data_IF_797545482095
#
_entry.id   IF_797545482095
#
_cell.length_a   1.000
_cell.length_b   1.000
_cell.length_c   1.000
_cell.angle_alpha   90.00
_cell.angle_beta   90.00
_cell.angle_gamma   90.00
#
_symmetry.space_group_name_H-M   'P 1'
#
loop_
_entity.id
_entity.type
_entity.pdbx_description
1 polymer ?
#
# COMPACT_ATOMS: atom_id res chain seq x y z
N UNK A 1 15.10 15.92 44.50
CA UNK A 1 14.89 14.83 44.64
C UNK A 1 13.29 15.12 43.93
N UNK A 2 12.48 14.91 43.33
CA UNK A 2 11.31 14.74 42.90
C UNK A 2 10.60 13.69 44.14
N UNK A 3 9.25 14.16 45.03
CA UNK A 3 8.83 12.74 45.83
C UNK A 3 7.79 12.40 45.07
N UNK A 4 8.00 10.83 44.53
CA UNK A 4 6.88 10.12 44.29
C UNK A 4 5.71 10.05 44.32
N UNK A 5 4.56 10.26 43.72
CA UNK A 5 3.59 10.75 44.26
C UNK A 5 2.61 9.63 44.17
N UNK A 6 1.83 9.16 44.75
CA UNK A 6 0.55 8.27 44.53
C UNK A 6 -0.64 8.74 44.09
N UNK A 7 -0.83 8.25 43.18
CA UNK A 7 -2.08 8.37 42.25
C UNK A 7 -3.41 7.21 41.93
N UNK A 8 -4.43 7.48 42.13
CA UNK A 8 -5.33 6.40 41.49
C UNK A 8 -4.97 5.99 40.37
N UNK A 9 -4.80 4.36 40.23
CA UNK A 9 -4.81 3.78 38.84
C UNK A 9 -5.81 4.30 37.75
N UNK A 10 -5.01 4.73 36.23
CA UNK A 10 -5.54 5.97 35.74
C UNK A 10 -5.67 6.89 35.62
N UNK A 11 -5.06 7.59 36.45
CA UNK A 11 -4.98 8.68 37.44
C UNK A 11 -3.35 9.77 36.92
N UNK A 12 -2.77 8.42 36.73
CA UNK A 12 -1.14 9.05 36.50
C UNK A 12 -0.86 9.88 34.83
N UNK A 13 -0.06 11.12 35.21
CA UNK A 13 -0.38 12.38 33.72
C UNK A 13 0.55 11.40 32.74
N UNK A 14 0.17 11.08 31.91
CA UNK A 14 0.89 9.81 30.54
C UNK A 14 1.50 11.13 29.21
N UNK A 15 2.47 11.12 29.12
CA UNK A 15 3.35 12.54 27.75
C UNK A 15 2.86 11.43 26.27
N UNK A 16 1.55 10.39 26.76
CA UNK A 16 1.70 9.52 25.13
C UNK A 16 -0.03 10.34 25.44
N UNK A 17 -0.21 10.96 24.44
CA UNK A 17 -1.50 11.23 23.82
C UNK A 17 -2.36 10.23 23.01
N UNK A 18 -3.26 10.40 22.71
CA UNK A 18 -4.06 9.64 21.58
C UNK A 18 -3.20 9.94 20.69
N UNK A 19 -3.14 11.28 20.00
CA UNK A 19 -2.40 11.67 18.68
C UNK A 19 -1.24 11.28 18.84
N UNK A 20 -0.27 11.03 19.85
CA UNK A 20 1.00 10.04 19.64
C UNK A 20 0.67 9.16 19.09
N UNK A 21 -0.28 8.02 19.61
CA UNK A 21 -0.77 6.78 19.31
C UNK A 21 -0.78 6.98 16.91
N UNK A 22 -1.67 7.10 16.78
CA UNK A 22 -1.47 7.79 15.62
C UNK A 22 -0.27 8.14 14.23
N UNK A 23 0.14 9.07 15.35
CA UNK A 23 1.65 9.60 14.82
C UNK A 23 2.52 8.18 14.40
N UNK A 24 2.33 7.63 15.57
CA UNK A 24 3.89 6.39 15.48
C UNK A 24 3.03 5.27 15.02
N UNK A 25 1.97 5.20 14.35
CA UNK A 25 1.81 4.12 13.63
C UNK A 25 1.84 3.75 12.30
N UNK A 26 3.08 4.41 12.19
CA UNK A 26 3.37 4.13 10.64
C UNK A 26 3.62 2.97 10.16
N UNK A 27 3.37 1.61 9.93
CA UNK A 27 3.57 0.97 9.74
C UNK A 27 4.33 -0.19 8.35
N UNK A 28 5.62 -0.61 8.44
CA UNK A 28 6.23 -0.93 7.42
C UNK A 28 6.27 -2.72 7.42
N UNK A 29 5.50 -2.91 5.89
CA UNK A 29 5.11 -4.63 5.15
C UNK A 29 5.96 -4.62 4.15
N UNK A 30 5.76 -6.06 3.86
CA UNK A 30 6.39 -6.22 2.70
C UNK A 30 7.43 -6.10 2.04
N UNK A 31 8.81 -6.74 2.22
CA UNK A 31 9.91 -5.92 1.85
C UNK A 31 10.34 -6.85 0.55
N UNK A 32 10.49 -6.16 -0.85
CA UNK A 32 11.01 -6.50 -2.18
C UNK A 32 12.36 -6.33 -2.13
N UNK A 33 13.38 -6.97 -2.77
CA UNK A 33 14.79 -6.01 -3.15
C UNK A 33 14.49 -6.66 -4.98
N UNK A 34 14.97 -5.38 -5.63
CA UNK A 34 15.37 -5.55 -7.22
C UNK A 34 16.22 -4.79 -7.39
N UNK A 35 17.34 -5.60 -8.23
CA UNK A 35 18.58 -5.46 -8.30
C UNK A 35 19.40 -4.69 -6.92
N UNK A 36 20.20 -3.41 -6.80
CA UNK A 36 20.94 -3.03 -5.82
C UNK A 36 19.50 -2.36 -4.81
N UNK A 37 18.21 -1.45 -5.33
CA UNK A 37 17.11 -1.49 -4.37
C UNK A 37 16.07 -2.54 -3.37
N UNK A 38 15.89 -1.70 -2.16
CA UNK A 38 15.23 -2.00 -1.31
C UNK A 38 13.61 -1.27 -1.54
N UNK A 39 12.46 -1.94 -1.83
CA UNK A 39 11.43 -1.88 -1.31
C UNK A 39 10.47 -2.20 -0.53
N UNK A 40 9.54 -1.08 0.05
CA UNK A 40 8.70 -1.95 1.26
C UNK A 40 7.38 -1.07 0.87
N UNK A 41 6.06 -1.70 1.17
CA UNK A 41 4.70 -1.02 1.69
C UNK A 41 5.10 -0.54 2.98
N UNK A 42 4.60 0.96 3.22
CA UNK A 42 4.20 1.79 4.20
C UNK A 42 2.78 2.24 4.43
N UNK A 43 2.27 1.95 5.82
CA UNK A 43 0.83 3.00 5.88
C UNK A 43 1.16 4.17 6.30
N UNK A 44 0.49 5.04 5.39
CA UNK A 44 0.31 6.32 5.62
C UNK A 44 -0.93 6.75 6.62
N UNK A 45 -0.97 6.85 7.35
CA UNK A 45 -2.38 6.77 8.38
C UNK A 45 -2.95 8.17 8.05
N UNK A 46 -2.08 9.84 8.42
CA UNK A 46 -2.47 10.57 8.11
C UNK A 46 -2.77 11.26 6.68
N UNK A 47 -2.60 10.24 5.71
CA UNK A 47 -3.24 9.86 3.80
C UNK A 47 -4.28 9.26 3.86
N UNK A 48 -5.17 9.21 4.60
CA UNK A 48 -6.16 8.55 4.32
C UNK A 48 -5.65 6.67 5.08
N UNK A 49 -5.27 6.79 5.22
CA UNK A 49 -4.88 5.41 5.87
C UNK A 49 -4.20 4.48 4.81
N UNK A 50 -4.05 5.34 3.41
CA UNK A 50 -3.68 4.45 2.57
C UNK A 50 -2.23 3.73 2.43
N UNK A 51 -1.48 2.87 1.56
CA UNK A 51 -1.00 2.21 1.25
C UNK A 51 0.56 2.36 0.19
N UNK A 52 1.32 3.39 0.89
CA UNK A 52 2.72 3.95 -0.12
C UNK A 52 3.35 2.50 -0.54
N UNK A 53 3.86 2.68 -1.71
CA UNK A 53 5.38 2.10 -2.04
C UNK A 53 6.27 2.79 -2.03
N UNK A 54 7.56 2.52 -1.06
CA UNK A 54 8.82 3.32 -1.02
C UNK A 54 10.00 2.48 -1.39
N UNK A 55 10.69 3.04 -2.30
CA UNK A 55 11.83 2.77 -2.71
C UNK A 55 13.10 3.10 -2.46
N UNK A 56 14.23 2.06 -1.40
CA UNK A 56 15.65 2.75 -1.33
C UNK A 56 16.31 2.56 -2.02
N UNK A 57 16.82 3.49 -2.56
CA UNK A 57 18.78 3.44 -3.27
C UNK A 57 19.30 3.10 -2.61
N UNK A 58 20.89 2.54 -2.86
CA UNK A 58 22.05 2.14 -2.16
C UNK A 58 22.55 2.91 -1.45
N UNK A 59 22.57 4.41 -1.89
CA UNK A 59 23.06 5.93 -1.60
C UNK A 59 22.15 5.88 0.15
N UNK A 60 20.99 5.35 -0.09
CA UNK A 60 20.21 5.38 1.38
C UNK A 60 18.80 6.33 1.05
N UNK A 61 18.88 6.99 0.07
CA UNK A 61 17.84 7.93 -0.05
C UNK A 61 16.20 7.35 -0.57
N UNK A 62 15.56 7.85 0.19
CA UNK A 62 14.10 7.34 0.06
C UNK A 62 13.14 7.74 -0.92
N UNK A 63 12.58 7.55 -1.96
CA UNK A 63 11.47 7.82 -2.51
C UNK A 63 9.95 7.36 -2.82
N UNK A 64 8.85 7.94 -2.83
CA UNK A 64 7.86 7.97 -2.53
C UNK A 64 7.39 7.00 -4.29
N UNK A 65 6.81 5.82 -4.34
CA UNK A 65 6.46 5.54 -5.50
C UNK A 65 5.34 6.76 -6.28
N UNK A 66 3.94 6.70 -5.38
CA UNK A 66 2.80 7.47 -5.33
C UNK A 66 3.21 9.26 -4.81
N UNK A 67 3.09 10.28 -6.02
CA UNK A 67 3.06 11.81 -4.90
C UNK A 67 2.22 11.92 -3.66
N UNK A 68 2.10 12.23 -2.60
CA UNK A 68 1.07 12.78 -1.96
C UNK A 68 0.25 13.33 -2.89
N UNK A 69 -1.48 12.90 -2.08
CA UNK A 69 -2.81 13.28 -2.61
C UNK A 69 -2.49 14.87 -2.56
N UNK A 70 -3.10 15.17 -3.65
CA UNK A 70 -3.31 17.06 -3.79
C UNK A 70 -4.85 16.93 -4.84
N UNK A 71 -5.83 17.39 -3.67
CA UNK A 71 -7.33 17.73 -4.25
C UNK A 71 -7.30 18.54 -5.38
N UNK A 72 -6.24 19.61 -4.74
CA UNK A 72 -7.22 20.69 -5.36
C UNK A 72 -5.48 21.03 -6.73
N UNK A 73 -4.64 20.24 -6.69
CA UNK A 73 -3.56 19.71 -8.18
C UNK A 73 -4.32 18.69 -8.93
N UNK A 74 -5.23 17.74 -8.38
CA UNK A 74 -6.03 16.83 -9.50
C UNK A 74 -5.18 15.62 -8.74
N UNK A 75 -4.38 15.46 -7.97
CA UNK A 75 -3.20 14.16 -7.30
C UNK A 75 -3.91 13.70 -6.79
N UNK A 76 -4.45 12.14 -7.09
CA UNK A 76 -5.44 11.31 -6.14
C UNK A 76 -4.77 10.53 -5.75
N UNK A 77 -5.19 10.20 -4.70
CA UNK A 77 -4.26 9.30 -2.95
C UNK A 77 -4.45 8.12 -4.14
N UNK A 78 -3.26 7.07 -4.36
CA UNK A 78 -3.24 6.13 -5.18
C UNK A 78 -3.20 4.88 -3.70
N UNK A 79 -3.41 3.71 -3.68
CA UNK A 79 -3.34 3.20 -2.46
C UNK A 79 -2.93 1.83 -3.03
N UNK A 80 -1.85 1.31 -2.44
CA UNK A 80 -1.04 -0.38 -2.99
C UNK A 80 -1.91 -1.07 -1.64
N UNK A 81 -2.86 -1.79 -1.86
CA UNK A 81 -3.74 -2.49 -1.22
C UNK A 81 -4.72 -3.39 -2.13
N UNK A 82 -4.82 -4.75 -1.41
CA UNK A 82 -5.56 -5.40 -1.81
C UNK A 82 -6.69 -5.94 -0.64
N UNK A 83 -7.86 -6.15 -1.57
CA UNK A 83 -9.37 -6.96 -0.75
C UNK A 83 -9.46 -8.28 -0.67
N UNK A 84 -8.32 -8.86 -1.52
CA UNK A 84 -8.35 -10.31 -1.66
C UNK A 84 -7.83 -10.95 -0.11
N UNK A 85 -8.75 -12.41 0.32
CA UNK A 85 -8.59 -12.39 1.78
C UNK A 85 -8.81 -11.32 2.78
N UNK A 86 -9.41 -10.08 2.38
CA UNK A 86 -9.77 -9.10 3.35
C UNK A 86 -8.55 -8.91 4.12
N UNK A 87 -7.62 -9.27 4.23
CA UNK A 87 -6.41 -9.29 4.89
C UNK A 87 -5.40 -8.00 4.84
N UNK A 88 -5.13 -8.07 3.28
CA UNK A 88 -4.96 -6.37 2.75
C UNK A 88 -2.93 -6.62 2.53
N UNK A 89 -3.24 -7.80 2.32
CA UNK A 89 -1.46 -8.49 1.85
C UNK A 89 -1.23 -9.06 0.34
N UNK A 90 0.04 -8.87 -0.48
CA UNK A 90 0.15 -9.36 -1.65
C UNK A 90 0.07 -8.20 -2.60
N UNK A 91 -0.63 -6.48 -2.07
CA UNK A 91 -1.23 -6.30 -3.11
C UNK A 91 -0.18 -5.30 -4.26
N UNK A 92 1.17 -5.67 -4.13
CA UNK A 92 2.16 -4.93 -5.50
C UNK A 92 3.67 -6.11 -5.40
N UNK A 93 4.28 -5.64 -6.64
CA UNK A 93 5.36 -6.39 -6.99
C UNK A 93 6.26 -5.61 -7.73
N UNK A 94 7.32 -5.73 -7.56
CA UNK A 94 8.10 -5.00 -8.55
C UNK A 94 9.25 -6.19 -9.33
N UNK A 95 9.62 -5.70 -10.86
CA UNK A 95 10.41 -6.32 -11.51
C UNK A 95 11.36 -4.94 -12.33
N UNK A 96 12.60 -5.03 -12.20
CA UNK A 96 13.41 -3.92 -13.12
C UNK A 96 12.82 -2.43 -13.06
N UNK A 97 12.65 -2.39 -11.56
CA UNK A 97 11.88 -0.72 -11.43
C UNK A 97 10.26 -0.59 -11.70
N UNK A 98 9.63 -1.45 -12.51
CA UNK A 98 8.20 -1.13 -12.38
C UNK A 98 7.37 -2.01 -11.50
N UNK A 99 6.72 -1.24 -11.34
CA UNK A 99 5.67 -1.89 -9.77
C UNK A 99 4.26 -1.68 -10.77
N UNK A 100 4.01 -3.22 -10.29
CA UNK A 100 2.90 -3.53 -10.26
C UNK A 100 2.06 -3.20 -8.98
N UNK A 101 0.85 -3.24 -9.09
CA UNK A 101 0.10 -3.03 -7.74
C UNK A 101 -1.18 -3.06 -7.66
N UNK A 102 -2.40 -3.68 -6.59
CA UNK A 102 -3.58 -3.30 -6.98
C UNK A 102 -3.96 -2.03 -6.09
N UNK A 103 -5.00 -0.88 -6.89
CA UNK A 103 -5.36 0.33 -6.31
C UNK A 103 -6.39 -0.56 -5.51
N UNK A 104 -6.29 0.16 -4.25
CA UNK A 104 -7.58 0.29 -3.32
C UNK A 104 -9.26 0.55 -3.70
N UNK A 105 -9.07 1.87 -4.28
CA UNK A 105 -10.19 2.43 -4.96
C UNK A 105 -11.23 1.56 -5.83
N UNK A 106 -10.62 0.85 -6.75
CA UNK A 106 -11.00 0.27 -7.92
C UNK A 106 -10.86 -1.69 -7.83
N UNK A 107 -9.52 -1.86 -7.16
CA UNK A 107 -9.53 -3.15 -7.00
C UNK A 107 -8.35 -4.09 -8.46
N UNK A 108 -8.39 -3.12 -9.38
CA UNK A 108 -7.74 -3.13 -10.67
C UNK A 108 -6.22 -3.02 -10.46
N UNK A 109 -5.30 -4.21 -11.55
CA UNK A 109 -4.07 -4.26 -11.14
C UNK A 109 -3.17 -3.40 -12.21
N UNK A 110 -2.80 -2.13 -11.48
CA UNK A 110 -2.08 -0.90 -11.80
C UNK A 110 -0.46 -1.01 -12.35
N UNK A 111 -0.05 -0.68 -13.52
CA UNK A 111 1.21 -0.42 -13.81
C UNK A 111 2.11 0.55 -13.41
N UNK A 112 2.97 0.89 -12.86
CA UNK A 112 3.70 2.50 -12.95
C UNK A 112 5.75 2.18 -13.28
N UNK A 113 5.90 3.02 -14.16
CA UNK A 113 7.09 2.82 -14.25
C UNK A 113 7.71 4.13 -13.79
N UNK A 114 9.35 4.00 -12.98
CA UNK A 114 9.89 5.19 -12.24
C UNK A 114 9.17 6.52 -12.71
N UNK A 115 8.64 7.21 -12.46
CA UNK A 115 8.70 9.10 -12.82
C UNK A 115 7.34 8.74 -13.67
N UNK A 116 6.37 7.87 -14.10
CA UNK A 116 4.89 7.76 -14.88
C UNK A 116 4.01 7.74 -13.77
N UNK A 117 2.91 8.32 -14.64
CA UNK A 117 1.45 8.02 -13.44
C UNK A 117 1.31 6.58 -13.88
N UNK A 118 0.45 5.84 -12.94
CA UNK A 118 0.38 4.49 -12.91
C UNK A 118 -0.82 4.85 -13.82
N UNK A 119 -0.90 3.18 -14.70
CA UNK A 119 -1.77 3.42 -15.51
C UNK A 119 -2.81 2.01 -15.22
N UNK A 120 -4.20 1.59 -15.84
CA UNK A 120 -4.16 0.04 -15.43
C UNK A 120 -3.49 -0.55 -16.59
N UNK A 121 -3.39 -2.36 -16.20
CA UNK A 121 -3.11 -3.21 -16.93
C UNK A 121 -3.50 -3.64 -17.84
N UNK A 122 -3.58 -3.48 -19.19
CA UNK A 122 -4.05 -4.52 -20.11
C UNK A 122 -4.59 -5.20 -19.77
N UNK A 123 -5.76 -5.90 -20.75
CA UNK A 123 -6.37 -7.60 -20.71
C UNK A 123 -6.59 -7.72 -19.83
N UNK A 124 -7.04 -7.57 -18.03
CA UNK A 124 -7.69 -7.85 -17.04
C UNK A 124 -9.63 -7.58 -17.65
N UNK A 125 -10.14 -8.77 -17.21
CA UNK A 125 -11.41 -8.59 -17.63
C UNK A 125 -12.23 -7.85 -16.41
N UNK A 126 -13.24 -6.80 -16.89
CA UNK A 126 -14.34 -6.05 -16.14
C UNK A 126 -14.83 -6.54 -15.43
N UNK A 127 -14.81 -6.46 -13.97
CA UNK A 127 -15.76 -7.22 -13.34
C UNK A 127 -17.23 -6.57 -13.21
N UNK A 128 -18.63 -7.48 -12.94
CA UNK A 128 -20.13 -7.32 -13.46
C UNK A 128 -20.36 -6.16 -12.48
N UNK A 129 -19.61 -6.34 -11.29
CA UNK A 129 -19.84 -5.68 -10.25
C UNK A 129 -18.47 -4.71 -9.25
N UNK A 130 -19.05 -3.90 -8.89
CA UNK A 130 -17.72 -3.19 -7.91
C UNK A 130 -16.74 -4.01 -7.22
N UNK A 131 -15.54 -4.04 -7.41
CA UNK A 131 -14.92 -5.31 -6.70
C UNK A 131 -15.12 -6.54 -6.74
N UNK A 132 -15.76 -7.02 -7.85
CA UNK A 132 -16.05 -8.61 -8.18
C UNK A 132 -14.59 -9.24 -8.56
N UNK A 133 -14.01 -8.69 -9.07
CA UNK A 133 -12.60 -8.71 -8.98
C UNK A 133 -11.30 -8.45 -8.12
N UNK A 134 -10.65 -9.35 -7.49
CA UNK A 134 -9.51 -9.23 -6.07
C UNK A 134 -8.46 -9.84 -6.69
N UNK A 135 -7.59 -9.00 -6.10
CA UNK A 135 -5.73 -9.58 -6.58
C UNK A 135 -5.18 -9.83 -5.45
N UNK A 136 -4.42 -10.73 -5.24
CA UNK A 136 -3.05 -10.78 -4.57
C UNK A 136 -2.09 -11.61 -4.67
N UNK A 137 -0.90 -11.93 -3.65
CA UNK A 137 0.50 -12.53 -4.17
C UNK A 137 1.09 -12.44 -5.48
N UNK A 138 1.06 -10.53 -6.18
CA UNK A 138 1.77 -10.04 -7.18
C UNK A 138 2.97 -10.61 -7.34
N UNK A 139 3.32 -11.54 -8.31
CA UNK A 139 5.15 -11.26 -8.40
C UNK A 139 5.07 -11.66 -9.83
N UNK A 140 6.52 -11.17 -10.37
CA UNK A 140 6.79 -11.17 -11.71
C UNK A 140 6.99 -13.04 -11.76
N UNK A 141 6.70 -13.78 -13.12
CA UNK A 141 7.08 -14.90 -13.45
C UNK A 141 8.64 -14.74 -14.84
N UNK A 142 8.17 -13.52 -15.57
CA UNK A 142 9.55 -13.60 -16.59
C UNK A 142 9.29 -12.02 -17.18
N UNK A 143 9.86 -11.27 -18.48
CA UNK A 143 9.74 -10.36 -19.10
C UNK A 143 8.37 -9.89 -19.26
N UNK A 144 7.26 -10.94 -19.45
CA UNK A 144 5.76 -10.66 -20.33
C UNK A 144 4.95 -10.84 -19.13
N UNK A 145 4.79 -11.33 -18.02
CA UNK A 145 3.95 -12.39 -16.89
C UNK A 145 4.13 -11.61 -16.09
N UNK A 146 3.32 -11.59 -15.11
CA UNK A 146 2.76 -11.56 -13.77
C UNK A 146 2.18 -12.14 -13.13
N UNK A 147 1.94 -12.92 -12.19
CA UNK A 147 1.18 -13.93 -11.64
C UNK A 147 1.10 -13.70 -10.78
N UNK A 148 -0.99 -13.81 -9.85
CA UNK A 148 -1.13 -13.21 -8.98
C UNK A 148 -2.20 -14.72 -8.40
N UNK A 149 -2.56 -14.79 -7.39
CA UNK A 149 -4.01 -14.86 -7.02
C UNK A 149 -5.71 -13.70 -7.44
N UNK A 150 -6.11 -14.61 -7.77
CA UNK A 150 -7.57 -14.07 -8.34
C UNK A 150 -9.01 -14.47 -7.70
N UNK A 151 -9.30 -13.80 -6.68
CA UNK A 151 -10.94 -14.20 -5.79
C UNK A 151 -11.58 -13.52 -6.96
N UNK A 152 -12.32 -13.93 -7.28
CA UNK A 152 -14.23 -13.61 -8.05
C UNK A 152 -15.20 -13.67 -7.09
N UNK A 153 -16.15 -12.20 -6.56
CA UNK A 153 -16.91 -12.14 -6.01
C UNK A 153 -17.87 -11.69 -7.37
N UNK A 154 -18.22 -12.53 -8.07
CA UNK A 154 -19.02 -12.07 -8.59
C UNK A 154 -20.94 -12.73 -8.45
N UNK A 155 -21.58 -12.24 -9.08
CA UNK A 155 -23.19 -12.50 -8.94
C UNK A 155 -23.19 -14.16 -9.51
N UNK A 156 -23.83 -15.16 -8.72
CA UNK A 156 -23.95 -16.45 -9.22
C UNK A 156 -24.91 -16.34 -10.95
N UNK A 157 -24.53 -16.99 -11.73
CA UNK A 157 -25.59 -16.98 -13.10
C UNK A 157 -26.56 -17.96 -12.93
N UNK A 158 -27.89 -17.18 -12.40
CA UNK A 158 -29.28 -17.80 -12.66
C UNK A 158 -29.40 -17.89 -14.00
#
# INVERSE_FOLDING_TARGET
MTARRVLPHGAWPSPITAASLVAGSVRVGEVRVDGDDVWWSEQRPTEGGRTQVVRRTPDGTCHDLFPPPDPDAGVRAWDARSRAGEYGGGAWAVDRGIVVFVDGADQRIHRVEPGAAPEPLAGASEPSVRFGHRYRDLTSWDDDWIICERETHEPDVV
#
